data_IF_788083462910
#
_entry.id   IF_788083462910
#
_cell.length_a   1.000
_cell.length_b   1.000
_cell.length_c   1.000
_cell.angle_alpha   90.00
_cell.angle_beta   90.00
_cell.angle_gamma   90.00
#
_symmetry.space_group_name_H-M   'P 1'
#
loop_
_entity.id
_entity.type
_entity.pdbx_description
1 polymer ?
#
# COMPACT_ATOMS: atom_id res chain seq x y z
N UNK A 1 19.20 -5.93 5.37
CA UNK A 1 20.99 -5.29 4.41
C UNK A 1 21.34 -5.05 3.00
N UNK A 2 20.77 -6.13 2.24
CA UNK A 2 21.20 -5.11 0.67
C UNK A 2 20.20 -4.28 0.40
N UNK A 3 18.91 -3.93 0.89
CA UNK A 3 17.83 -2.86 0.43
C UNK A 3 18.49 -2.01 1.34
N UNK A 4 19.40 -1.62 2.11
CA UNK A 4 19.62 -0.49 3.22
C UNK A 4 21.04 -0.22 2.63
N UNK A 5 21.58 -0.93 1.56
CA UNK A 5 22.61 -1.16 0.72
C UNK A 5 22.57 -0.15 -0.72
N UNK A 6 21.35 -0.58 -0.93
CA UNK A 6 21.15 0.00 -1.89
C UNK A 6 20.93 1.51 -1.73
N UNK A 7 19.64 1.73 -0.29
CA UNK A 7 19.64 3.06 -0.33
C UNK A 7 20.45 3.92 0.11
N UNK A 8 21.38 3.16 0.81
CA UNK A 8 22.49 4.28 0.71
C UNK A 8 23.43 4.73 -0.25
N UNK A 9 23.35 3.75 -1.24
CA UNK A 9 24.29 4.32 -2.47
C UNK A 9 23.28 5.40 -3.17
N UNK A 10 22.72 5.47 -3.37
CA UNK A 10 21.87 6.59 -3.70
C UNK A 10 20.54 6.29 -5.25
N UNK A 11 19.65 7.95 -5.09
CA UNK A 11 19.15 7.31 -5.84
C UNK A 11 18.71 6.88 -7.39
N UNK A 12 19.79 7.06 -7.91
CA UNK A 12 20.20 6.96 -9.38
C UNK A 12 19.90 5.71 -9.40
N UNK A 13 20.46 4.65 -8.44
CA UNK A 13 20.80 3.07 -8.76
C UNK A 13 19.48 2.90 -8.55
N UNK A 14 18.73 2.94 -7.63
CA UNK A 14 17.19 2.96 -7.20
C UNK A 14 16.53 2.86 -7.93
N UNK A 15 16.75 3.99 -8.69
CA UNK A 15 15.19 4.05 -9.97
C UNK A 15 15.62 3.25 -11.12
N UNK A 16 16.59 3.12 -11.25
CA UNK A 16 17.24 2.10 -12.48
C UNK A 16 16.30 0.47 -12.10
N UNK A 17 16.75 0.09 -11.13
CA UNK A 17 16.54 -1.59 -10.74
C UNK A 17 14.87 -1.22 -10.17
N UNK A 18 13.95 -0.18 -10.02
CA UNK A 18 12.58 -0.48 -9.81
C UNK A 18 12.01 -0.28 -11.19
N UNK A 19 12.37 0.80 -12.30
CA UNK A 19 11.96 0.22 -13.55
C UNK A 19 12.09 -0.85 -14.28
N UNK A 20 13.54 -1.87 -14.25
CA UNK A 20 13.62 -3.20 -14.55
C UNK A 20 12.34 -4.14 -14.13
N UNK A 21 12.71 -3.75 -12.38
CA UNK A 21 11.73 -4.98 -11.91
C UNK A 21 10.08 -4.72 -12.23
N UNK A 22 9.58 -3.04 -12.39
CA UNK A 22 8.25 -2.87 -12.53
C UNK A 22 8.32 -3.96 -14.14
N UNK A 23 8.94 -3.67 -15.40
CA UNK A 23 8.78 -4.30 -16.11
C UNK A 23 9.10 -5.96 -16.24
N UNK A 24 9.69 -6.38 -15.49
CA UNK A 24 9.41 -7.80 -15.36
C UNK A 24 8.27 -8.49 -14.53
N UNK A 25 7.96 -7.63 -13.49
CA UNK A 25 6.75 -7.94 -12.82
C UNK A 25 5.54 -7.69 -13.87
N UNK A 26 5.51 -6.83 -14.50
CA UNK A 26 4.41 -6.47 -15.97
C UNK A 26 4.14 -7.51 -16.40
N UNK A 27 5.23 -8.35 -17.30
CA UNK A 27 5.47 -8.49 -18.79
C UNK A 27 4.87 -10.24 -17.87
N UNK A 28 5.41 -10.42 -16.59
CA UNK A 28 5.00 -11.46 -15.87
C UNK A 28 3.33 -11.66 -15.74
N UNK A 29 2.56 -10.68 -15.39
CA UNK A 29 1.23 -10.51 -14.73
C UNK A 29 0.79 -10.51 -16.02
N UNK A 30 1.11 -9.94 -17.20
CA UNK A 30 0.50 -10.09 -18.80
C UNK A 30 0.63 -11.74 -18.80
N UNK A 31 1.47 -12.06 -19.32
CA UNK A 31 1.72 -13.50 -19.33
C UNK A 31 1.09 -14.59 -18.60
N UNK A 32 0.34 -14.73 -17.19
CA UNK A 32 -0.03 -15.70 -16.23
C UNK A 32 -1.78 -14.94 -17.20
N UNK A 33 -1.49 -13.62 -17.15
CA UNK A 33 -3.48 -13.33 -18.03
C UNK A 33 -3.21 -13.99 -19.03
N UNK A 34 -2.84 -14.02 -20.45
CA UNK A 34 -2.58 -14.50 -21.31
C UNK A 34 -3.06 -16.26 -20.88
N UNK A 35 -2.43 -17.02 -20.48
CA UNK A 35 -2.31 -18.43 -20.19
C UNK A 35 -3.83 -18.70 -19.28
N UNK A 36 -4.66 -17.89 -18.67
CA UNK A 36 -5.65 -17.79 -17.94
C UNK A 36 -6.81 -17.69 -19.00
N UNK A 37 -6.72 -16.44 -19.53
CA UNK A 37 -7.61 -16.83 -21.40
C UNK A 37 -7.72 -17.73 -21.89
N UNK A 38 -6.14 -18.12 -21.83
CA UNK A 38 -6.08 -19.61 -22.90
C UNK A 38 -7.10 -20.67 -22.39
N UNK A 39 -6.89 -20.74 -21.19
CA UNK A 39 -7.50 -22.33 -20.16
C UNK A 39 -9.18 -22.23 -20.30
N UNK A 40 -9.42 -20.58 -19.65
CA UNK A 40 -10.99 -20.27 -19.90
C UNK A 40 -11.31 -20.80 -21.50
N UNK A 41 -11.18 -20.24 -22.75
CA UNK A 41 -11.48 -20.53 -24.14
C UNK A 41 -11.51 -22.36 -24.43
N UNK A 42 -10.65 -22.83 -23.56
CA UNK A 42 -9.83 -24.29 -23.64
C UNK A 42 -11.34 -25.26 -23.48
N UNK A 43 -11.58 -24.77 -22.06
CA UNK A 43 -12.73 -25.28 -21.45
C UNK A 43 -14.60 -24.72 -21.67
N UNK A 44 -14.53 -24.03 -22.96
CA UNK A 44 -15.72 -23.36 -23.28
C UNK A 44 -16.42 -22.12 -21.93
N UNK A 45 -16.13 -21.96 -21.15
CA UNK A 45 -16.51 -20.90 -20.13
C UNK A 45 -16.50 -19.33 -20.52
N UNK A 46 -17.74 -19.10 -20.03
CA UNK A 46 -18.21 -17.74 -21.19
C UNK A 46 -17.21 -16.73 -20.19
N UNK A 47 -16.36 -16.29 -20.54
CA UNK A 47 -15.92 -15.17 -19.64
C UNK A 47 -16.44 -14.14 -18.97
N UNK A 48 -17.57 -13.89 -19.82
CA UNK A 48 -19.10 -13.03 -19.03
C UNK A 48 -19.92 -13.92 -17.92
N UNK A 49 -18.89 -14.86 -16.82
CA UNK A 49 -20.13 -15.42 -15.82
C UNK A 49 -20.62 -14.50 -14.53
N UNK A 50 -21.90 -14.35 -14.88
CA UNK A 50 -22.66 -13.17 -13.87
C UNK A 50 -22.54 -14.66 -12.32
N UNK A 51 -22.76 -15.81 -12.88
CA UNK A 51 -23.31 -16.71 -11.71
C UNK A 51 -21.77 -16.98 -11.25
N UNK A 52 -20.71 -17.07 -11.68
CA UNK A 52 -19.15 -17.41 -10.99
C UNK A 52 -18.73 -15.74 -10.36
N UNK A 53 -19.18 -15.05 -10.29
CA UNK A 53 -19.03 -13.61 -9.36
C UNK A 53 -19.55 -13.60 -8.46
N UNK A 54 -21.46 -14.41 -8.63
CA UNK A 54 -22.58 -14.46 -7.50
C UNK A 54 -23.05 -15.28 -7.11
N UNK A 55 -22.36 -16.68 -6.58
CA UNK A 55 -22.60 -17.24 -6.30
C UNK A 55 -24.25 -17.23 -4.95
N UNK A 56 -24.74 -17.72 -5.13
CA UNK A 56 -25.83 -16.90 -4.13
C UNK A 56 -26.21 -17.66 -2.67
N UNK A 57 -25.53 -19.15 -3.07
CA UNK A 57 -25.34 -19.97 -1.36
C UNK A 57 -24.03 -19.80 -0.99
N UNK A 58 -23.42 -19.58 -1.36
CA UNK A 58 -22.26 -18.62 -0.91
C UNK A 58 -22.07 -17.82 -0.38
N UNK A 59 -22.92 -16.36 -0.92
CA UNK A 59 -23.49 -15.29 -0.43
C UNK A 59 -23.79 -14.86 0.64
N UNK A 60 -25.19 -15.95 0.69
CA UNK A 60 -25.72 -16.03 1.83
C UNK A 60 -25.35 -16.72 3.54
N UNK A 61 -23.87 -17.67 3.38
CA UNK A 61 -23.05 -17.99 4.23
C UNK A 61 -21.96 -17.04 4.88
N UNK A 62 -21.65 -16.36 3.91
CA UNK A 62 -20.55 -15.23 4.22
C UNK A 62 -21.16 -13.75 4.18
N UNK A 63 -22.07 -13.50 3.54
CA UNK A 63 -22.80 -12.03 3.29
C UNK A 63 -21.66 -10.86 2.83
N UNK A 64 -22.36 -9.43 3.37
CA UNK A 64 -21.14 -8.31 3.29
C UNK A 64 -20.16 -8.08 4.20
N UNK A 65 -20.52 -8.60 5.22
CA UNK A 65 -19.55 -8.79 6.47
C UNK A 65 -18.22 -9.29 5.95
N UNK A 66 -18.09 -10.27 5.16
CA UNK A 66 -16.96 -11.66 4.72
C UNK A 66 -16.31 -10.78 3.58
N UNK A 67 -17.56 -9.97 2.60
CA UNK A 67 -16.51 -8.79 1.44
C UNK A 67 -15.78 -7.67 2.24
N UNK A 68 -15.99 -7.35 3.05
CA UNK A 68 -15.77 -6.14 3.53
C UNK A 68 -14.61 -6.69 4.63
N UNK A 69 -14.29 -7.79 5.09
CA UNK A 69 -13.36 -8.46 5.84
C UNK A 69 -12.02 -8.52 4.84
N UNK A 70 -12.50 -9.42 3.69
CA UNK A 70 -11.48 -9.56 2.70
C UNK A 70 -11.19 -8.51 1.75
N UNK A 71 -11.82 -7.22 1.75
CA UNK A 71 -11.71 -5.82 1.63
C UNK A 71 -10.46 -5.29 2.33
N UNK A 72 -10.54 -5.17 3.47
CA UNK A 72 -9.59 -4.57 4.87
C UNK A 72 -8.11 -5.58 4.62
N UNK A 73 -8.42 -6.70 3.98
CA UNK A 73 -7.27 -7.39 4.00
C UNK A 73 -5.99 -7.07 2.71
N UNK A 74 -7.14 -6.65 1.45
CA UNK A 74 -6.57 -6.71 0.49
C UNK A 74 -6.32 -5.02 0.07
N UNK A 75 -6.45 -4.25 1.47
CA UNK A 75 -6.15 -3.13 1.08
C UNK A 75 -4.51 -2.53 1.37
N UNK A 76 -4.52 -3.86 1.88
CA UNK A 76 -2.48 -3.79 1.42
C UNK A 76 -2.38 -3.64 0.04
N UNK A 77 -2.80 -4.41 -0.89
CA UNK A 77 -2.38 -3.92 -2.05
C UNK A 77 -2.09 -3.18 -2.98
N UNK A 78 -2.97 -2.25 -2.19
CA UNK A 78 -2.99 -0.44 -2.82
C UNK A 78 -1.78 0.09 -2.28
N UNK A 79 -1.44 -0.36 -1.01
CA UNK A 79 -0.42 0.69 -0.20
C UNK A 79 0.46 0.89 -1.07
N UNK A 80 1.31 2.08 -1.00
CA UNK A 80 2.61 2.68 -1.72
C UNK A 80 1.77 3.71 -3.47
N UNK A 81 0.91 3.48 -3.48
CA UNK A 81 0.16 4.53 -4.24
C UNK A 81 0.87 5.99 -3.77
N UNK A 82 0.67 6.29 -2.41
CA UNK A 82 0.87 7.66 -1.82
C UNK A 82 2.20 7.68 -1.48
N UNK A 83 3.54 6.59 -1.62
CA UNK A 83 4.38 7.11 -1.66
C UNK A 83 5.02 8.33 -3.15
N UNK A 84 4.18 8.50 -3.94
CA UNK A 84 4.37 9.59 -4.94
C UNK A 84 4.04 10.56 -4.45
N UNK A 85 3.65 11.18 -3.19
CA UNK A 85 3.70 11.80 -2.71
C UNK A 85 4.97 12.51 -1.91
N UNK A 86 5.65 11.56 -1.76
CA UNK A 86 7.45 11.95 -1.53
C UNK A 86 7.98 12.52 -2.32
N UNK A 87 7.51 12.20 -3.57
CA UNK A 87 8.08 13.12 -4.08
C UNK A 87 7.50 14.74 -5.21
N UNK A 88 6.84 14.75 -4.37
CA UNK A 88 5.76 16.35 -4.29
C UNK A 88 7.06 17.29 -4.28
N UNK A 89 8.30 17.72 -4.15
CA UNK A 89 9.10 18.42 -3.94
C UNK A 89 9.90 19.03 -4.93
N UNK A 90 10.19 17.18 -5.92
CA UNK A 90 10.98 16.99 -6.51
C UNK A 90 9.99 17.39 -7.95
N UNK A 91 8.97 17.25 -8.13
CA UNK A 91 8.15 17.58 -9.32
C UNK A 91 7.78 19.09 -9.56
N UNK A 92 7.78 18.90 -11.21
CA UNK A 92 7.41 20.80 -11.84
C UNK A 92 6.68 21.13 -11.25
N UNK A 93 5.35 20.79 -11.21
CA UNK A 93 4.21 21.19 -10.71
C UNK A 93 3.23 20.40 -10.19
N UNK A 94 3.38 20.23 -8.38
CA UNK A 94 2.97 18.67 -7.69
C UNK A 94 1.64 18.70 -7.49
N UNK A 95 0.71 20.19 -7.46
CA UNK A 95 -0.66 20.62 -7.31
C UNK A 95 -1.25 20.26 -8.29
N UNK A 96 -0.38 19.43 -9.54
CA UNK A 96 -1.71 18.81 -10.66
C UNK A 96 -0.88 17.62 -10.81
N UNK A 97 0.66 17.42 -11.02
CA UNK A 97 1.40 16.16 -11.57
C UNK A 97 0.85 15.14 -10.31
N UNK A 98 1.13 15.29 -9.15
CA UNK A 98 0.85 14.53 -8.36
C UNK A 98 -0.51 13.81 -8.06
N UNK A 99 -1.51 14.82 -7.94
CA UNK A 99 -2.63 14.15 -7.84
C UNK A 99 -3.30 13.26 -9.20
N UNK A 100 -2.85 13.62 -10.00
CA UNK A 100 -3.35 12.50 -11.35
C UNK A 100 -2.26 11.55 -11.36
N UNK A 101 -1.39 11.73 -11.01
CA UNK A 101 -0.40 10.64 -10.64
C UNK A 101 -0.85 9.64 -9.90
N UNK A 102 -1.43 9.63 -8.64
CA UNK A 102 -2.28 9.25 -7.75
C UNK A 102 -3.28 8.58 -8.48
N UNK A 103 -4.17 9.44 -9.35
CA UNK A 103 -5.70 8.51 -9.83
C UNK A 103 -5.18 7.71 -10.97
N UNK A 104 -3.91 7.94 -11.67
CA UNK A 104 -3.78 6.82 -12.42
C UNK A 104 -3.22 5.72 -12.02
N UNK A 105 -2.19 5.85 -11.04
CA UNK A 105 -1.94 4.85 -10.51
C UNK A 105 -2.91 3.71 -9.73
N UNK A 106 -4.09 4.11 -8.99
CA UNK A 106 -5.17 3.72 -8.04
C UNK A 106 -6.20 2.70 -9.60
N UNK A 107 -6.62 3.32 -10.48
CA UNK A 107 -7.20 2.89 -11.24
C UNK A 107 -6.71 1.74 -12.30
N UNK A 108 -5.44 2.14 -12.91
CA UNK A 108 -4.62 1.44 -13.53
C UNK A 108 -4.25 -0.07 -12.65
N UNK A 109 -3.87 0.11 -11.31
CA UNK A 109 -3.48 -0.93 -10.59
C UNK A 109 -4.65 -1.63 -10.24
N UNK A 110 -6.02 -1.35 -9.68
CA UNK A 110 -7.04 -1.76 -9.25
C UNK A 110 -7.82 -2.20 -10.45
N UNK A 111 -7.54 -1.64 -11.50
CA UNK A 111 -8.33 -2.38 -13.07
C UNK A 111 -7.49 -3.64 -13.18
N UNK A 112 -6.21 -3.50 -13.18
CA UNK A 112 -5.45 -4.63 -12.84
C UNK A 112 -5.50 -5.83 -12.15
N UNK A 113 -5.62 -5.40 -10.97
CA UNK A 113 -6.35 -6.59 -10.11
C UNK A 113 -7.21 -7.10 -10.21
N UNK A 114 -8.25 -6.86 -10.27
CA UNK A 114 -9.40 -6.89 -10.33
C UNK A 114 -9.88 -7.63 -12.09
N UNK A 115 -8.97 -7.80 -13.18
CA UNK A 115 -9.23 -8.15 -14.01
C UNK A 115 -8.19 -9.52 -13.82
N UNK A 116 -7.21 -9.32 -12.80
CA UNK A 116 -6.35 -10.61 -12.96
C UNK A 116 -7.06 -11.71 -12.19
N UNK A 117 -7.27 -11.39 -11.23
CA UNK A 117 -8.35 -11.83 -9.92
C UNK A 117 -9.61 -12.60 -10.54
N UNK A 118 -10.46 -11.94 -11.32
CA UNK A 118 -11.34 -12.08 -11.71
C UNK A 118 -11.00 -13.52 -12.98
N UNK A 119 -9.88 -12.95 -14.09
CA UNK A 119 -9.68 -14.33 -14.80
C UNK A 119 -9.06 -15.82 -14.28
N UNK A 120 -8.08 -15.61 -13.00
CA UNK A 120 -7.97 -16.34 -12.47
C UNK A 120 -8.60 -17.07 -11.72
N UNK A 121 -9.54 -16.45 -11.29
CA UNK A 121 -11.26 -17.41 -10.56
C UNK A 121 -11.23 -18.38 -11.79
N UNK A 122 -11.44 -17.59 -12.77
CA UNK A 122 -12.47 -18.50 -13.75
C UNK A 122 -12.25 -19.68 -14.15
N UNK A 123 -10.58 -19.27 -14.09
CA UNK A 123 -9.89 -20.45 -15.20
C UNK A 123 -9.44 -21.39 -13.97
N UNK A 124 -9.89 -21.06 -12.62
CA UNK A 124 -9.48 -22.51 -11.72
C UNK A 124 -10.82 -23.58 -11.36
N UNK A 125 -10.63 -24.85 -11.87
CA UNK A 125 -12.01 -25.66 -12.13
C UNK A 125 -12.56 -26.05 -10.52
N UNK A 126 -11.84 -25.86 -9.46
CA UNK A 126 -12.16 -26.75 -8.62
C UNK A 126 -12.51 -25.79 -7.34
N UNK A 127 -12.58 -24.13 -7.85
CA UNK A 127 -13.55 -23.06 -6.66
C UNK A 127 -11.96 -22.78 -5.67
N UNK A 128 -12.30 -21.42 -5.38
CA UNK A 128 -10.92 -20.81 -4.29
C UNK A 128 -11.01 -21.84 -3.28
N UNK A 129 -11.69 -22.52 -2.53
CA UNK A 129 -11.59 -23.13 -1.07
C UNK A 129 -10.65 -23.95 -1.69
N UNK A 130 -10.50 -24.67 -2.61
CA UNK A 130 -9.16 -25.86 -3.16
C UNK A 130 -7.94 -25.61 -2.71
N UNK A 131 -8.00 -24.30 -3.02
CA UNK A 131 -6.84 -23.23 -2.85
C UNK A 131 -6.10 -23.38 -1.87
N UNK A 132 -5.01 -24.08 -1.32
CA UNK A 132 -3.89 -23.77 0.09
C UNK A 132 -3.87 -22.35 -0.23
N UNK A 133 -3.75 -21.63 1.27
CA UNK A 133 -3.87 -19.98 1.22
C UNK A 133 -2.28 -19.72 1.44
N UNK A 134 -1.56 -20.49 1.72
CA UNK A 134 0.09 -20.15 1.84
C UNK A 134 0.29 -20.59 0.24
N UNK A 135 -0.18 -21.77 -0.41
CA UNK A 135 0.33 -21.67 -2.16
C UNK A 135 -0.32 -21.97 -3.26
N UNK A 136 -1.50 -21.10 -2.89
CA UNK A 136 -2.84 -20.61 -3.79
C UNK A 136 -2.15 -20.56 -5.49
N UNK A 137 -1.46 -19.21 -4.97
CA UNK A 137 -0.82 -18.31 -6.68
C UNK A 137 0.03 -19.61 -7.24
N UNK A 138 0.74 -20.63 -6.70
CA UNK A 138 1.82 -21.14 -6.95
C UNK A 138 0.82 -22.30 -7.43
N UNK A 139 0.26 -22.56 -7.06
CA UNK A 139 -0.61 -24.00 -7.41
C UNK A 139 -1.71 -23.76 -8.70
N UNK A 140 -1.96 -22.54 -8.15
CA UNK A 140 -2.80 -22.04 -9.66
C UNK A 140 -1.92 -21.75 -10.79
N UNK A 141 -0.86 -20.97 -10.80
CA UNK A 141 0.15 -21.06 -12.15
C UNK A 141 0.56 -22.35 -12.76
N UNK A 142 0.61 -23.24 -11.57
CA UNK A 142 1.14 -24.71 -12.42
C UNK A 142 0.48 -25.00 -12.97
N UNK A 143 -0.97 -24.91 -12.71
CA UNK A 143 -2.42 -25.57 -13.49
C UNK A 143 -2.43 -24.79 -15.20
N UNK A 144 -2.62 -23.39 -14.85
CA UNK A 144 -2.60 -22.41 -15.86
C UNK A 144 -1.07 -22.79 -16.75
N UNK A 145 -0.37 -22.92 -16.21
CA UNK A 145 0.96 -22.71 -17.34
C UNK A 145 1.93 -23.58 -17.02
N UNK A 146 1.55 -24.70 -16.23
CA UNK A 146 2.54 -25.25 -15.74
C UNK A 146 3.96 -25.06 -14.94
N UNK A 147 4.78 -26.20 -14.14
CA UNK A 147 5.63 -26.44 -13.30
C UNK A 147 6.75 -25.14 -13.71
N UNK A 148 7.24 -24.58 -14.45
CA UNK A 148 8.10 -23.52 -14.80
C UNK A 148 7.48 -22.14 -14.98
N UNK A 149 6.17 -21.94 -15.14
CA UNK A 149 5.43 -20.86 -14.79
C UNK A 149 5.50 -20.54 -13.33
N UNK A 150 5.04 -21.97 -12.36
CA UNK A 150 4.74 -21.91 -10.99
C UNK A 150 6.20 -21.62 -10.45
N UNK A 151 7.22 -22.04 -10.75
CA UNK A 151 8.81 -21.82 -10.14
C UNK A 151 8.95 -20.22 -10.80
N UNK A 152 9.04 -19.55 -11.88
CA UNK A 152 9.35 -18.27 -12.02
C UNK A 152 8.39 -17.44 -11.10
N UNK A 153 7.18 -17.52 -10.98
CA UNK A 153 6.71 -17.13 -9.99
C UNK A 153 7.17 -16.36 -8.46
N UNK A 154 7.80 -17.95 -8.04
CA UNK A 154 8.69 -17.86 -6.95
C UNK A 154 9.55 -16.46 -7.03
N UNK A 155 10.26 -16.50 -8.20
CA UNK A 155 11.63 -15.61 -8.75
C UNK A 155 10.93 -14.02 -8.68
N UNK A 156 9.86 -13.89 -9.30
CA UNK A 156 9.03 -12.64 -9.68
C UNK A 156 8.64 -12.05 -8.39
N UNK A 157 7.86 -13.36 -7.64
CA UNK A 157 7.41 -12.47 -6.38
C UNK A 157 8.98 -11.97 -5.04
N UNK A 158 9.99 -12.48 -5.23
CA UNK A 158 11.62 -12.05 -3.93
C UNK A 158 11.90 -10.80 -5.16
N UNK A 159 11.45 -10.71 -6.58
CA UNK A 159 11.96 -9.33 -7.26
C UNK A 159 11.51 -8.21 -6.46
N UNK A 160 9.57 -8.70 -6.80
CA UNK A 160 8.76 -7.83 -6.58
C UNK A 160 8.91 -7.08 -4.53
N UNK A 161 9.22 -8.33 -4.33
CA UNK A 161 9.14 -7.96 -2.66
C UNK A 161 10.49 -7.21 -2.43
N UNK A 162 11.89 -7.23 -2.88
CA UNK A 162 13.05 -6.58 -2.86
C UNK A 162 12.93 -5.16 -3.88
N UNK A 163 11.69 -4.67 -4.73
CA UNK A 163 11.58 -3.38 -5.26
C UNK A 163 10.78 -2.61 -4.23
N UNK A 164 9.49 -3.16 -3.45
CA UNK A 164 8.73 -3.20 -2.54
C UNK A 164 9.18 -2.14 -0.95
N UNK A 165 10.11 -2.93 -0.93
CA UNK A 165 11.43 -3.25 0.13
C UNK A 165 12.01 -1.56 0.03
N UNK A 166 12.88 -1.44 -1.35
CA UNK A 166 13.71 -0.23 -1.71
C UNK A 166 13.09 0.71 -1.33
N UNK A 167 11.49 1.00 -2.40
CA UNK A 167 10.75 1.89 -2.36
C UNK A 167 9.87 2.41 -0.80
N UNK A 168 9.96 1.46 -0.19
CA UNK A 168 9.16 1.39 1.58
C UNK A 168 10.00 2.23 2.29
N UNK A 169 11.46 2.03 1.93
CA UNK A 169 12.41 1.84 3.41
C UNK A 169 13.04 3.64 2.70
N UNK A 170 13.39 3.88 1.09
CA UNK A 170 13.50 5.14 0.77
C UNK A 170 12.12 6.03 1.35
N UNK A 171 10.89 6.09 0.98
CA UNK A 171 9.67 6.80 1.34
C UNK A 171 9.54 7.01 2.99
N UNK A 172 9.88 6.00 3.74
CA UNK A 172 10.03 6.49 4.95
C UNK A 172 10.86 7.46 5.42
N UNK A 173 12.48 7.27 4.80
CA UNK A 173 13.44 7.91 5.36
C UNK A 173 13.78 9.17 4.77
N UNK A 174 12.51 9.63 4.14
CA UNK A 174 12.52 11.05 3.22
C UNK A 174 11.12 11.21 4.17
N UNK A 175 10.24 10.75 4.75
CA UNK A 175 8.87 11.46 5.49
C UNK A 175 9.96 11.55 7.14
N UNK A 176 10.90 10.75 7.60
CA UNK A 176 11.73 11.17 8.73
C UNK A 176 12.64 12.22 8.62
N UNK A 177 13.43 12.23 7.61
CA UNK A 177 13.96 13.58 7.27
C UNK A 177 12.91 14.95 7.02
N UNK A 178 11.81 14.95 6.54
CA UNK A 178 10.81 15.74 6.44
C UNK A 178 10.62 16.41 8.13
N UNK A 179 10.36 15.74 8.92
CA UNK A 179 9.96 15.50 10.33
C UNK A 179 11.09 16.31 10.84
N UNK A 180 12.29 15.63 10.51
CA UNK A 180 13.28 16.55 11.44
C UNK A 180 13.44 17.61 10.88
N UNK A 181 13.61 18.19 9.66
CA UNK A 181 14.35 19.25 8.94
C UNK A 181 13.28 20.27 10.09
N UNK A 182 11.45 19.85 9.92
CA UNK A 182 10.68 20.39 10.42
C UNK A 182 10.62 20.71 11.95
N UNK A 183 11.96 20.39 12.69
CA UNK A 183 11.85 20.34 14.20
C UNK A 183 10.77 19.77 15.23
N UNK A 184 9.94 18.41 14.39
CA UNK A 184 9.65 17.77 14.76
C UNK A 184 9.80 16.20 15.60
N UNK A 185 10.80 16.28 14.92
CA UNK A 185 11.96 15.23 15.85
C UNK A 185 13.19 15.69 15.55
N UNK A 186 14.45 15.24 16.59
CA UNK A 186 15.34 16.05 16.64
C UNK A 186 16.35 16.08 15.79
N UNK A 187 16.46 17.40 14.87
CA UNK A 187 17.14 17.59 13.94
C UNK A 187 18.52 17.22 13.80
N UNK A 188 19.16 16.69 15.44
CA UNK A 188 20.82 16.76 14.67
C UNK A 188 20.68 15.29 14.13
N UNK A 189 19.77 13.90 14.09
CA UNK A 189 19.69 13.18 14.10
C UNK A 189 18.85 12.82 12.75
N UNK A 190 17.77 13.17 12.91
CA UNK A 190 16.67 12.93 11.91
C UNK A 190 16.75 13.55 10.43
N UNK A 191 17.04 15.27 10.91
CA UNK A 191 17.65 15.82 9.62
C UNK A 191 19.02 15.64 9.09
N UNK A 192 19.83 14.78 9.35
CA UNK A 192 20.87 14.68 8.80
C UNK A 192 20.99 14.22 7.19
N UNK A 193 21.90 14.60 6.39
CA UNK A 193 22.01 14.17 5.11
C UNK A 193 23.51 13.89 4.51
N UNK A 194 23.72 12.92 4.39
CA UNK A 194 25.39 12.39 4.09
C UNK A 194 25.85 13.21 3.14
N UNK A 195 26.68 13.92 3.12
CA UNK A 195 27.53 14.80 1.82
C UNK A 195 27.87 13.93 0.83
N UNK A 196 28.18 12.77 0.56
CA UNK A 196 28.72 12.04 -0.39
C UNK A 196 27.84 11.42 -1.28
N UNK A 197 26.26 11.42 -0.57
CA UNK A 197 25.44 9.96 -0.81
C UNK A 197 24.23 11.09 -1.69
N UNK A 198 23.66 12.53 -0.83
CA UNK A 198 22.92 13.33 -0.40
C UNK A 198 21.53 12.49 -0.27
N UNK A 199 21.36 11.65 0.53
CA UNK A 199 20.47 10.34 1.05
C UNK A 199 20.47 10.79 2.80
N UNK A 200 19.22 10.88 3.06
CA UNK A 200 19.02 10.86 4.85
C UNK A 200 19.92 9.83 5.61
N UNK A 201 20.46 9.24 5.52
CA UNK A 201 21.35 8.27 5.62
C UNK A 201 21.28 7.57 7.69
N UNK A 202 20.84 8.17 8.22
CA UNK A 202 20.54 8.07 9.19
C UNK A 202 19.58 7.58 9.48
N UNK A 203 18.64 8.05 8.59
CA UNK A 203 17.09 7.44 9.04
C UNK A 203 16.81 6.23 8.20
N UNK A 204 17.65 5.97 6.79
CA UNK A 204 17.87 4.58 6.43
C UNK A 204 18.32 3.40 7.19
N UNK A 205 19.38 3.80 8.23
CA UNK A 205 19.75 2.38 8.68
C UNK A 205 19.08 2.28 9.99
N UNK A 206 18.53 3.36 10.46
CA UNK A 206 17.32 3.35 11.50
C UNK A 206 16.11 2.19 11.33
N UNK A 207 15.52 2.70 10.31
CA UNK A 207 14.61 1.80 9.63
C UNK A 207 15.05 0.29 8.92
N UNK A 208 16.56 0.43 8.49
CA UNK A 208 16.97 -1.14 8.06
C UNK A 208 17.00 -2.00 9.40
N UNK A 209 17.51 -1.35 10.57
CA UNK A 209 17.75 -1.43 12.04
C UNK A 209 16.28 -2.17 12.94
N UNK A 210 15.16 -1.42 12.40
CA UNK A 210 13.89 -1.92 12.72
C UNK A 210 13.00 -3.30 11.84
N UNK A 211 13.28 -3.21 10.94
CA UNK A 211 13.18 -4.06 9.73
C UNK A 211 13.25 -5.15 9.92
N UNK A 212 14.38 -5.59 10.76
CA UNK A 212 15.25 -6.82 11.62
C UNK A 212 13.81 -7.12 12.82
N UNK A 213 12.67 -6.29 12.90
CA UNK A 213 11.92 -6.95 13.87
C UNK A 213 11.01 -7.92 12.86
N UNK A 214 10.94 -7.73 11.88
CA UNK A 214 9.73 -8.55 10.81
C UNK A 214 10.35 -9.95 10.80
N UNK A 215 11.42 -10.29 11.23
CA UNK A 215 11.90 -11.84 11.53
C UNK A 215 10.95 -12.57 12.25
N UNK A 216 10.33 -12.07 13.45
CA UNK A 216 9.69 -12.10 14.75
C UNK A 216 8.48 -12.15 14.14
N UNK A 217 7.67 -11.05 13.48
CA UNK A 217 6.61 -10.81 13.32
C UNK A 217 5.87 -11.19 11.63
N UNK A 218 5.08 -12.20 12.18
CA UNK A 218 4.37 -13.05 10.79
C UNK A 218 3.45 -12.34 9.94
N UNK A 219 3.04 -12.51 8.76
CA UNK A 219 3.33 -12.21 7.80
C UNK A 219 1.41 -11.55 8.05
N UNK A 220 0.51 -12.32 8.30
CA UNK A 220 -0.58 -11.67 9.05
C UNK A 220 -0.87 -10.74 10.11
N UNK A 221 0.19 -10.94 10.89
CA UNK A 221 0.03 -9.90 12.00
C UNK A 221 0.72 -8.18 11.32
N UNK A 222 1.84 -8.72 10.24
CA UNK A 222 2.78 -7.36 9.61
C UNK A 222 1.86 -7.03 9.10
N UNK A 223 1.11 -7.56 8.38
CA UNK A 223 -0.04 -6.92 6.98
C UNK A 223 -0.92 -5.99 7.16
N UNK A 224 -2.01 -6.34 8.91
CA UNK A 224 -2.64 -6.21 9.68
C UNK A 224 -2.38 -4.64 10.45
N UNK A 225 -0.90 -4.82 10.73
CA UNK A 225 -0.55 -3.59 11.41
C UNK A 225 -0.74 -2.49 10.59
N UNK A 226 0.24 -2.69 9.17
CA UNK A 226 0.47 -2.13 8.44
C UNK A 226 -1.14 -0.86 7.58
N UNK A 227 -2.13 -2.10 7.97
CA UNK A 227 -3.43 -1.35 7.14
C UNK A 227 -3.81 -0.80 8.10
N UNK A 228 -3.58 -0.92 9.53
CA UNK A 228 -4.13 0.04 10.15
C UNK A 228 -3.82 1.44 10.70
N UNK A 229 -2.72 1.62 10.39
CA UNK A 229 -1.87 2.83 9.87
C UNK A 229 -2.29 3.69 8.80
N UNK A 230 -2.40 2.92 7.81
CA UNK A 230 -2.70 3.57 6.55
C UNK A 230 -4.06 3.87 6.53
N UNK A 231 -5.44 3.02 6.79
CA UNK A 231 -6.57 3.41 6.70
C UNK A 231 -6.87 4.59 7.64
N UNK A 232 -6.25 4.54 8.86
CA UNK A 232 -5.82 5.62 9.45
C UNK A 232 -5.77 7.03 8.70
N UNK A 233 -4.65 7.07 8.28
CA UNK A 233 -3.95 7.93 7.83
C UNK A 233 -4.98 8.28 6.47
N UNK A 234 -5.26 7.33 5.68
CA UNK A 234 -6.12 8.15 4.73
C UNK A 234 -7.51 8.91 5.49
N UNK A 235 -8.14 8.25 6.32
CA UNK A 235 -9.46 8.91 6.96
C UNK A 235 -8.88 10.37 7.52
N UNK A 236 -7.71 10.57 7.74
CA UNK A 236 -7.30 11.32 8.42
C UNK A 236 -6.98 12.38 7.30
N UNK A 237 -6.82 12.28 5.80
CA UNK A 237 -6.67 12.90 5.02
C UNK A 237 -7.81 13.47 4.73
N UNK A 238 -8.66 12.66 4.61
CA UNK A 238 -10.05 13.12 4.23
C UNK A 238 -10.38 14.53 4.83
N UNK A 239 -10.41 14.07 6.49
CA UNK A 239 -10.54 15.15 7.44
C UNK A 239 -9.77 15.96 7.39
N UNK A 240 -8.63 16.26 6.54
CA UNK A 240 -7.99 17.23 6.28
C UNK A 240 -8.19 18.20 5.35
N UNK A 241 -8.90 17.59 3.73
CA UNK A 241 -9.69 18.25 2.91
C UNK A 241 -10.90 18.92 3.26
N UNK A 242 -11.61 18.27 3.87
CA UNK A 242 -12.49 19.08 4.95
C UNK A 242 -12.40 20.47 5.25
N UNK A 243 -11.51 20.07 6.56
CA UNK A 243 -11.11 21.05 7.39
C UNK A 243 -10.14 22.43 6.68
N UNK A 244 -9.60 21.97 5.59
CA UNK A 244 -8.55 23.03 4.97
C UNK A 244 -9.56 24.16 3.54
N UNK A 245 -9.96 23.10 3.14
CA UNK A 245 -11.16 23.77 1.80
C UNK A 245 -12.49 24.54 2.34
N UNK A 246 -13.51 23.59 2.94
CA UNK A 246 -14.87 23.68 3.48
C UNK A 246 -14.58 25.12 4.75
N UNK A 247 -13.69 24.71 5.71
CA UNK A 247 -13.69 25.59 6.78
C UNK A 247 -12.57 26.67 7.11
N UNK A 248 -11.64 26.33 6.44
CA UNK A 248 -10.74 27.44 6.25
C UNK A 248 -10.16 28.04 5.34
N UNK A 249 -10.38 27.61 4.14
CA UNK A 249 -11.01 28.49 2.95
C UNK A 249 -12.43 29.17 2.52
N UNK A 250 -12.92 28.30 3.28
CA UNK A 250 -14.83 28.53 2.92
C UNK A 250 -15.44 28.65 1.92
N UNK A 251 -14.75 27.55 1.02
CA UNK A 251 -15.08 27.22 -0.60
C UNK A 251 -16.59 26.78 -0.68
N UNK A 252 -17.51 27.76 -0.58
CA UNK A 252 -19.07 27.25 -0.76
C UNK A 252 -19.64 26.83 -2.27
N UNK A 253 -20.51 26.56 -2.27
CA UNK A 253 -21.41 26.25 -3.52
C UNK A 253 -21.76 24.65 -3.55
N UNK A 254 -22.68 24.35 -4.63
CA UNK A 254 -22.67 22.99 -4.70
C UNK A 254 -22.03 22.12 -5.07
N UNK A 255 -21.10 22.95 -6.04
CA UNK A 255 -19.94 21.56 -6.23
C UNK A 255 -18.72 21.38 -5.00
N UNK A 256 -18.81 22.14 -4.91
CA UNK A 256 -17.92 22.46 -3.26
C UNK A 256 -18.07 21.89 -2.40
N UNK A 257 -19.52 21.49 -1.98
CA UNK A 257 -20.31 20.36 -1.34
C UNK A 257 -19.96 19.03 -1.70
N UNK A 258 -20.02 19.09 -2.91
CA UNK A 258 -19.76 17.55 -3.23
C UNK A 258 -18.21 17.38 -3.15
N UNK A 259 -17.55 18.07 -3.43
CA UNK A 259 -15.98 18.04 -3.63
C UNK A 259 -15.44 17.96 -2.41
N UNK A 260 -15.32 18.55 -1.56
CA UNK A 260 -14.82 19.35 -0.01
C UNK A 260 -15.92 18.47 1.00
N UNK A 261 -16.71 18.24 1.01
CA UNK A 261 -17.73 17.59 2.09
C UNK A 261 -17.92 15.84 1.75
N UNK A 262 -18.83 16.21 0.32
CA UNK A 262 -19.67 14.30 0.59
C UNK A 262 -18.46 13.54 0.29
N UNK A 263 -17.76 13.79 -0.60
CA UNK A 263 -16.73 12.61 -0.86
C UNK A 263 -15.88 12.17 -0.36
N UNK A 264 -14.93 13.52 0.25
CA UNK A 264 -13.97 13.30 1.58
C UNK A 264 -14.81 12.49 2.66
N UNK A 265 -16.22 12.39 3.27
CA UNK A 265 -16.93 12.08 4.28
C UNK A 265 -17.12 10.87 4.04
N UNK A 266 -17.19 10.12 2.66
CA UNK A 266 -17.43 8.94 2.32
C UNK A 266 -16.29 7.96 2.44
N UNK A 267 -15.34 8.84 1.91
CA UNK A 267 -14.06 7.87 1.74
C UNK A 267 -13.60 8.04 3.59
N UNK A 268 -13.72 9.33 4.28
CA UNK A 268 -13.32 9.11 5.32
C UNK A 268 -14.14 7.83 6.34
N UNK A 269 -15.33 7.37 5.91
CA UNK A 269 -16.31 6.53 6.45
C UNK A 269 -16.06 5.05 6.09
N UNK A 270 -15.12 4.88 4.91
CA UNK A 270 -15.13 3.71 4.45
C UNK A 270 -13.94 3.39 4.76
N UNK A 271 -13.17 3.99 5.49
CA UNK A 271 -11.70 3.89 5.46
C UNK A 271 -11.94 3.48 7.05
N UNK A 272 -12.63 3.91 8.16
CA UNK A 272 -12.94 3.89 9.32
C UNK A 272 -13.81 2.60 9.11
N UNK A 273 -14.61 2.36 8.72
CA UNK A 273 -15.61 1.03 8.39
C UNK A 273 -14.27 -0.15 8.28
N UNK A 274 -13.52 0.22 6.59
CA UNK A 274 -12.48 -1.00 6.89
C UNK A 274 -11.59 -1.23 8.10
N UNK A 275 -11.13 -0.13 8.79
CA UNK A 275 -10.40 -0.19 10.17
C UNK A 275 -11.09 -0.80 11.28
N UNK A 276 -12.05 -0.53 11.42
CA UNK A 276 -12.75 -1.07 13.09
C UNK A 276 -12.93 -2.66 12.30
N UNK A 277 -12.59 -2.89 11.19
CA UNK A 277 -12.86 -4.51 10.69
C UNK A 277 -12.04 -5.43 10.27
N UNK A 278 -10.69 -4.55 11.27
CA UNK A 278 -9.09 -5.07 10.90
C UNK A 278 -9.14 -6.11 11.94
N UNK A 279 -8.37 -6.92 12.37
CA UNK A 279 -8.46 -8.19 13.32
C UNK A 279 -7.67 -7.41 14.70
N UNK A 280 -8.13 -8.13 15.72
CA UNK A 280 -8.02 -7.83 17.26
C UNK A 280 -6.99 -7.22 17.42
N UNK A 281 -6.16 -7.95 17.49
CA UNK A 281 -3.84 -7.77 17.04
C UNK A 281 -3.84 -6.51 16.97
N UNK A 282 -4.08 -6.42 15.30
CA UNK A 282 -3.84 -5.23 14.62
C UNK A 282 -4.24 -4.30 15.60
N UNK A 283 -5.69 -4.25 16.00
CA UNK A 283 -5.98 -2.63 16.79
C UNK A 283 -5.31 -2.40 18.13
N UNK A 284 -5.36 -3.65 18.92
CA UNK A 284 -4.05 -3.67 20.21
C UNK A 284 -2.95 -2.93 19.84
N UNK A 285 -1.99 -3.32 19.09
CA UNK A 285 -0.82 -3.10 18.54
C UNK A 285 -0.96 -1.94 18.01
N UNK A 286 -1.70 -1.60 17.28
CA UNK A 286 -1.86 -0.41 16.77
C UNK A 286 -2.43 0.86 17.53
N UNK A 287 -3.20 0.91 18.84
CA UNK A 287 -3.54 1.73 19.57
C UNK A 287 -2.05 1.95 20.26
N UNK A 288 -1.57 0.83 20.78
CA UNK A 288 -0.42 1.28 21.35
C UNK A 288 0.76 1.96 21.19
N UNK A 289 1.02 1.93 19.91
CA UNK A 289 1.72 2.58 18.88
C UNK A 289 1.23 3.85 18.72
N UNK A 290 -0.07 4.20 18.56
CA UNK A 290 -0.44 5.63 18.27
C UNK A 290 -0.43 6.14 19.87
N UNK A 291 -0.36 5.70 21.09
CA UNK A 291 -0.04 6.47 22.31
C UNK A 291 0.89 6.78 22.37
N UNK A 292 2.02 5.78 22.00
CA UNK A 292 3.49 6.53 22.20
C UNK A 292 3.53 7.46 21.22
N UNK A 293 3.54 7.36 19.81
CA UNK A 293 3.30 8.36 18.97
C UNK A 293 2.67 10.01 19.67
N UNK A 294 1.76 9.85 20.11
CA UNK A 294 1.43 10.90 20.65
C UNK A 294 1.35 11.37 22.07
N UNK A 295 2.24 10.42 22.83
CA UNK A 295 3.20 11.05 24.39
C UNK A 295 4.24 12.10 23.66
N UNK A 296 4.89 11.26 22.74
CA UNK A 296 6.45 11.51 21.85
C UNK A 296 5.69 13.24 21.59
N UNK A 297 4.86 13.02 20.92
CA UNK A 297 4.42 14.53 19.83
C UNK A 297 3.89 15.75 21.23
N UNK A 298 3.72 15.44 22.53
CA UNK A 298 3.28 16.42 23.57
C UNK A 298 4.33 16.77 24.37
N UNK A 299 5.15 16.04 24.78
CA UNK A 299 6.50 16.34 24.99
C UNK A 299 7.43 16.85 24.29
N UNK A 300 7.37 17.05 22.71
CA UNK A 300 8.07 17.93 21.81
C UNK A 300 7.20 18.82 21.28
N UNK A 301 6.18 19.02 21.84
CA UNK A 301 5.65 20.50 21.88
C UNK A 301 5.70 21.70 23.05
N UNK A 302 5.61 20.66 24.30
CA UNK A 302 5.63 21.35 25.32
C UNK A 302 7.40 21.56 25.86
N UNK A 303 8.24 20.93 24.87
CA UNK A 303 9.87 22.11 24.78
C UNK A 303 9.52 22.86 23.92
N UNK A 304 8.71 22.58 22.89
CA UNK A 304 8.82 24.44 21.98
C UNK A 304 8.54 25.39 23.12
N UNK A 305 7.30 25.12 23.47
CA UNK A 305 6.38 26.33 24.19
C UNK A 305 7.56 26.93 25.19
N UNK A 306 8.76 25.80 26.34
CA UNK A 306 9.39 26.15 27.21
C UNK A 306 11.01 26.72 26.38
N UNK A 307 11.01 26.77 25.40
CA UNK A 307 12.66 27.11 24.70
C UNK A 307 11.47 28.44 23.93
N UNK A 308 10.70 29.05 24.12
CA UNK A 308 10.36 30.61 23.65
C UNK A 308 9.52 31.64 24.44
N UNK A 309 9.87 31.20 26.14
CA UNK A 309 10.06 31.73 27.40
C UNK A 309 11.53 32.04 27.59
#
# INVERSE_FOLDING_TARGET
AIVTVINLVGVKIMSTFDNIFIIIQLAFVITAVIFAVKVIGQHDYSIIDIGGIYNAAEWGNVGINGVVAGASVLCLCFLGFDSVTTLAEEAKDPGKTVGRALLIVCLCAGGLFVLSTYLFQLAWPEGWRELDPDNGSYQLLGYLAGQFMATLLCVVMIIACLASAISSQASCARILFGMGRDNQLPKKFFGHVSEKFKVPSYNIILIGVVSLLSIWIDLDLGSTMINFGALLGFALVNASVFAHYWVREQKRGAAAFIKYILLPLIGACICMYLWANLGKWALIIGFAWMAIGLIAMLVTLSRKKKGSE
#
